data_IF_367607361812
#
_entry.id   IF_367607361812
#
_cell.length_a   1.000
_cell.length_b   1.000
_cell.length_c   1.000
_cell.angle_alpha   90.00
_cell.angle_beta   90.00
_cell.angle_gamma   90.00
#
_symmetry.space_group_name_H-M   'P 1'
#
loop_
_entity.id
_entity.type
_entity.pdbx_description
1 polymer ?
#
# COMPACT_ATOMS: atom_id res chain seq x y z
N UNK A 1 -16.50 -3.13 -3.11
CA UNK A 1 -16.21 -2.14 -4.62
C UNK A 1 -14.94 -0.75 -4.29
N UNK A 2 -14.29 -0.22 -4.73
CA UNK A 2 -13.79 1.64 -4.81
C UNK A 2 -13.97 1.79 -6.17
N UNK A 3 -14.50 2.87 -6.68
CA UNK A 3 -14.97 3.22 -8.07
C UNK A 3 -15.04 2.01 -9.07
N UNK A 4 -16.20 1.26 -8.72
CA UNK A 4 -16.36 0.22 -9.58
C UNK A 4 -15.93 -1.09 -9.74
N UNK A 5 -14.83 -0.75 -9.24
CA UNK A 5 -13.51 -2.17 -9.36
C UNK A 5 -13.70 -2.93 -8.25
N UNK A 6 -13.28 -4.36 -8.63
CA UNK A 6 -13.24 -4.91 -7.47
C UNK A 6 -11.68 -5.12 -6.51
N UNK A 7 -11.68 -4.42 -5.25
CA UNK A 7 -10.00 -4.71 -4.69
C UNK A 7 -9.92 -5.91 -4.02
N UNK A 8 -9.34 -6.65 -4.23
CA UNK A 8 -8.55 -7.24 -3.13
C UNK A 8 -7.51 -7.06 -1.77
N UNK A 9 -8.01 -7.07 -1.09
CA UNK A 9 -7.34 -6.44 0.23
C UNK A 9 -6.14 -6.66 -0.03
N UNK A 10 -5.97 -8.42 0.33
CA UNK A 10 -4.55 -9.09 0.05
C UNK A 10 -3.35 -8.33 -0.49
N UNK A 11 -3.53 -7.86 -1.57
CA UNK A 11 -2.67 -7.38 -2.96
C UNK A 11 -2.37 -5.66 -2.24
N UNK A 12 -2.78 -4.93 -1.12
CA UNK A 12 -2.50 -3.88 -0.76
C UNK A 12 -1.03 -3.31 -0.62
N UNK A 13 -0.58 -4.64 -0.17
CA UNK A 13 0.69 -4.41 0.17
C UNK A 13 1.65 -4.64 -0.60
N UNK A 14 1.10 -5.30 -1.60
CA UNK A 14 1.88 -5.24 -3.42
C UNK A 14 1.40 -4.24 -4.31
N UNK A 15 0.35 -3.74 -4.20
CA UNK A 15 -0.19 -2.66 -4.65
C UNK A 15 1.12 -1.55 -4.43
N UNK A 16 1.27 -1.49 -3.11
CA UNK A 16 2.50 -0.44 -2.17
C UNK A 16 3.64 -0.46 -2.58
N UNK A 17 4.26 -1.64 -2.61
CA UNK A 17 5.31 -2.19 -3.28
C UNK A 17 5.87 -1.75 -4.52
N UNK A 18 4.69 -2.29 -5.58
CA UNK A 18 4.60 -1.85 -7.20
C UNK A 18 4.96 -0.48 -7.17
N UNK A 19 3.97 0.00 -6.52
CA UNK A 19 4.08 1.66 -6.78
C UNK A 19 5.10 2.25 -6.31
N UNK A 20 5.92 2.16 -5.09
CA UNK A 20 7.11 2.60 -4.97
C UNK A 20 8.18 2.31 -5.84
N UNK A 21 8.31 0.96 -6.88
CA UNK A 21 8.77 0.66 -7.32
C UNK A 21 8.84 1.56 -9.09
N UNK A 22 7.88 1.29 -9.41
CA UNK A 22 7.24 2.19 -10.51
C UNK A 22 7.28 3.85 -10.03
N UNK A 23 7.78 4.26 -9.10
CA UNK A 23 7.89 5.88 -9.19
C UNK A 23 9.18 5.67 -8.95
N UNK A 24 10.06 5.06 -8.28
CA UNK A 24 11.62 4.83 -8.76
C UNK A 24 12.45 4.96 -10.17
N UNK A 25 11.24 4.01 -10.81
CA UNK A 25 11.77 3.93 -12.35
C UNK A 25 11.69 5.27 -13.28
N UNK A 26 10.34 5.89 -12.50
CA UNK A 26 10.03 7.39 -13.34
C UNK A 26 11.61 8.04 -13.41
N UNK A 27 11.98 8.25 -11.47
CA UNK A 27 12.50 9.05 -11.40
C UNK A 27 14.25 8.95 -11.85
N UNK A 28 14.28 7.39 -12.60
CA UNK A 28 15.57 7.46 -12.97
C UNK A 28 15.07 7.63 -14.65
N UNK A 29 14.19 7.13 -15.24
CA UNK A 29 13.69 7.35 -16.47
C UNK A 29 13.85 9.38 -16.58
N UNK A 30 13.48 9.68 -15.76
CA UNK A 30 13.62 11.46 -15.89
C UNK A 30 14.77 11.80 -16.03
N UNK A 31 15.69 11.67 -15.29
CA UNK A 31 17.05 11.63 -14.45
C UNK A 31 18.02 10.88 -16.30
N UNK A 32 17.94 10.14 -16.66
CA UNK A 32 18.61 9.44 -18.04
C UNK A 32 18.04 10.41 -19.17
N UNK A 33 16.42 10.80 -19.17
CA UNK A 33 16.14 12.10 -20.31
C UNK A 33 16.75 13.26 -20.22
N UNK A 34 16.85 13.62 -18.83
CA UNK A 34 18.20 15.13 -18.55
C UNK A 34 19.38 15.08 -19.31
N UNK A 35 20.29 13.56 -18.83
CA UNK A 35 21.42 13.24 -19.43
C UNK A 35 21.48 13.34 -20.98
N UNK A 36 20.19 12.20 -21.26
CA UNK A 36 20.10 12.53 -23.26
C UNK A 36 19.79 13.55 -23.52
N UNK A 37 19.41 14.89 -23.23
CA UNK A 37 19.15 16.10 -23.45
C UNK A 37 20.60 16.76 -23.28
N UNK A 38 21.62 16.54 -22.53
CA UNK A 38 22.57 17.04 -22.39
C UNK A 38 23.90 16.03 -23.37
N UNK A 39 23.32 15.11 -24.06
CA UNK A 39 24.10 14.19 -24.65
C UNK A 39 25.36 13.51 -23.98
N UNK A 40 24.73 13.50 -22.67
CA UNK A 40 25.78 12.59 -21.76
C UNK A 40 25.27 11.14 -21.11
N UNK A 41 24.12 11.13 -21.86
CA UNK A 41 23.20 9.61 -21.42
C UNK A 41 24.52 8.68 -22.11
N UNK A 42 24.85 7.55 -20.99
CA UNK A 42 25.56 6.16 -21.73
C UNK A 42 24.53 5.33 -21.56
N UNK A 43 24.84 4.19 -22.58
CA UNK A 43 24.54 2.91 -22.91
C UNK A 43 23.92 1.77 -20.96
N UNK A 44 24.86 2.14 -21.03
CA UNK A 44 24.51 1.73 -19.00
C UNK A 44 23.45 2.15 -18.37
N UNK A 45 23.01 3.33 -18.61
CA UNK A 45 21.67 3.69 -18.25
C UNK A 45 20.30 3.21 -18.96
N UNK A 46 20.60 3.14 -20.07
CA UNK A 46 19.57 2.63 -21.18
C UNK A 46 19.34 1.00 -20.57
N UNK A 47 20.20 0.76 -20.61
CA UNK A 47 20.22 -1.09 -20.38
C UNK A 47 19.75 -1.24 -18.82
N UNK A 48 20.18 -0.23 -17.72
CA UNK A 48 20.11 -0.58 -16.53
C UNK A 48 18.53 -0.37 -16.57
N UNK A 49 17.57 0.43 -17.33
CA UNK A 49 15.97 1.07 -16.97
C UNK A 49 15.88 -0.57 -17.84
N UNK A 50 15.85 -0.94 -18.55
CA UNK A 50 15.57 -2.16 -19.56
C UNK A 50 15.42 -3.08 -18.46
N UNK A 51 16.75 -3.65 -18.32
CA UNK A 51 16.68 -4.66 -17.33
C UNK A 51 16.16 -4.27 -15.71
N UNK A 52 15.56 -3.26 -15.66
CA UNK A 52 14.55 -2.56 -14.20
C UNK A 52 12.85 -3.15 -14.43
N UNK A 53 12.68 -2.22 -15.96
CA UNK A 53 11.56 -2.84 -16.44
C UNK A 53 10.89 -4.17 -16.64
N UNK A 54 12.17 -4.99 -17.10
CA UNK A 54 12.26 -6.20 -17.40
C UNK A 54 11.38 -6.90 -16.02
N UNK A 55 12.76 -6.27 -15.10
CA UNK A 55 12.25 -6.73 -13.45
C UNK A 55 10.94 -7.05 -12.89
N UNK A 56 10.37 -5.89 -12.95
CA UNK A 56 8.95 -4.96 -12.63
C UNK A 56 7.82 -5.97 -13.17
N UNK A 57 7.78 -5.94 -14.29
CA UNK A 57 7.42 -6.82 -15.29
C UNK A 57 7.50 -8.00 -14.90
N UNK A 58 8.34 -8.87 -14.54
CA UNK A 58 7.95 -10.24 -14.37
C UNK A 58 7.41 -10.39 -12.85
N UNK A 59 7.52 -9.72 -11.63
CA UNK A 59 7.82 -9.53 -10.41
C UNK A 59 6.22 -9.54 -10.29
N UNK A 60 5.46 -8.35 -10.81
CA UNK A 60 4.29 -8.15 -10.72
C UNK A 60 3.35 -7.87 -11.82
N UNK A 61 3.51 -8.17 -13.04
CA UNK A 61 3.03 -7.85 -14.61
C UNK A 61 2.65 -9.43 -15.14
N UNK A 62 3.72 -9.93 -15.07
CA UNK A 62 3.92 -11.53 -15.59
C UNK A 62 3.55 -13.01 -15.37
N UNK A 63 3.01 -13.18 -14.78
CA UNK A 63 2.76 -14.74 -14.33
C UNK A 63 1.40 -15.39 -14.67
N UNK A 64 1.07 -16.68 -15.62
CA UNK A 64 0.85 -17.68 -15.60
C UNK A 64 0.50 -18.44 -14.55
N UNK A 65 0.93 -18.56 -13.14
CA UNK A 65 1.03 -19.37 -12.30
C UNK A 65 1.18 -18.34 -10.91
N UNK A 66 0.32 -18.09 -10.40
CA UNK A 66 0.24 -17.24 -8.56
C UNK A 66 1.71 -16.58 -8.48
N UNK A 67 1.29 -15.31 -9.01
CA UNK A 67 1.91 -14.53 -8.25
C UNK A 67 2.00 -13.92 -6.83
N UNK A 68 2.99 -14.06 -6.27
CA UNK A 68 2.70 -13.72 -4.75
C UNK A 68 2.68 -12.80 -4.73
N UNK A 69 2.93 -11.36 -6.09
CA UNK A 69 2.86 -10.00 -5.77
C UNK A 69 1.60 -9.84 -6.67
N UNK A 70 0.63 -9.71 -6.51
CA UNK A 70 -0.83 -9.54 -7.44
C UNK A 70 -0.86 -7.97 -7.33
N UNK A 71 -1.45 -7.54 -8.00
CA UNK A 71 -1.75 -6.07 -7.89
C UNK A 71 -2.66 -5.56 -8.20
N UNK A 72 -3.75 -4.55 -8.09
CA UNK A 72 -5.11 -4.56 -8.27
C UNK A 72 -5.06 -3.27 -9.63
N UNK A 73 -4.52 -3.86 -10.60
CA UNK A 73 -4.20 -3.14 -11.99
C UNK A 73 -5.71 -3.94 -12.72
N UNK A 74 -5.83 -3.08 -14.07
CA UNK A 74 -6.79 -4.25 -14.69
C UNK A 74 -5.67 -4.67 -15.72
N UNK A 75 -6.28 -6.15 -16.29
CA UNK A 75 -5.70 -6.79 -17.15
C UNK A 75 -5.20 -5.88 -18.66
N UNK A 76 -6.32 -4.63 -19.13
CA UNK A 76 -5.87 -3.96 -20.18
C UNK A 76 -4.55 -3.00 -19.81
N UNK A 77 -4.30 -2.74 -18.93
CA UNK A 77 -2.96 -1.48 -17.90
C UNK A 77 -1.90 -2.78 -18.36
N UNK A 78 -2.09 -4.20 -17.77
CA UNK A 78 -0.76 -5.02 -17.80
C UNK A 78 -0.74 -5.10 -19.02
N UNK A 79 -1.51 -5.58 -20.22
CA UNK A 79 -1.09 -5.74 -21.80
C UNK A 79 -0.69 -4.34 -22.55
N UNK A 80 -1.68 -3.18 -22.07
CA UNK A 80 -0.49 -1.53 -22.37
C UNK A 80 0.91 -1.71 -21.81
N UNK A 81 0.88 -1.92 -20.56
CA UNK A 81 3.13 -1.93 -20.03
C UNK A 81 3.68 -2.55 -20.92
N UNK A 82 2.86 -4.11 -21.03
CA UNK A 82 3.69 -4.75 -22.34
C UNK A 82 3.98 -4.25 -23.81
N UNK A 83 2.75 -3.69 -24.44
CA UNK A 83 2.86 -2.98 -25.58
C UNK A 83 3.87 -2.23 -25.77
N UNK A 84 4.06 -1.15 -24.55
CA UNK A 84 4.85 0.07 -24.42
C UNK A 84 6.28 -0.39 -24.21
N UNK A 85 6.35 -1.36 -23.58
CA UNK A 85 7.48 -2.20 -22.96
C UNK A 85 8.50 -2.43 -24.48
N UNK A 86 7.55 -3.57 -25.27
CA UNK A 86 7.88 -3.96 -26.22
C UNK A 86 8.66 -3.13 -27.13
N UNK A 87 7.59 -1.98 -27.62
CA UNK A 87 7.85 -0.70 -28.53
C UNK A 87 9.15 0.05 -27.87
N UNK A 88 10.33 -0.41 -26.94
CA UNK A 88 11.02 0.11 -26.31
C UNK A 88 10.76 1.23 -25.69
N UNK A 89 9.77 1.96 -25.17
CA UNK A 89 9.47 3.18 -24.34
C UNK A 89 9.76 2.82 -22.87
N UNK A 90 11.45 3.73 -22.31
CA UNK A 90 11.97 3.30 -20.72
C UNK A 90 11.57 4.98 -20.53
N UNK A 91 10.45 5.81 -20.41
CA UNK A 91 10.53 7.00 -20.41
C UNK A 91 8.95 6.92 -18.41
N UNK A 92 8.74 8.10 -18.19
CA UNK A 92 8.16 8.05 -17.15
C UNK A 92 6.46 7.83 -17.34
N UNK A 93 6.03 7.82 -18.64
CA UNK A 93 4.57 7.64 -19.05
C UNK A 93 4.89 5.75 -19.34
N UNK A 94 5.60 4.85 -19.33
CA UNK A 94 5.78 3.37 -19.49
C UNK A 94 4.44 3.30 -18.00
N UNK A 95 4.63 3.41 -16.66
CA UNK A 95 3.67 3.33 -15.40
C UNK A 95 2.67 4.04 -15.36
N UNK A 96 2.70 5.62 -16.19
CA UNK A 96 1.58 6.65 -15.89
C UNK A 96 0.24 5.76 -15.73
N UNK A 97 -0.40 5.00 -16.57
CA UNK A 97 -1.64 4.56 -16.32
C UNK A 97 -1.68 4.10 -15.08
N UNK A 98 -0.82 2.89 -14.94
CA UNK A 98 -1.05 2.24 -13.63
C UNK A 98 -0.83 2.93 -12.33
N UNK A 99 0.05 4.26 -12.27
CA UNK A 99 0.21 4.86 -11.46
C UNK A 99 -1.45 5.58 -10.49
N UNK A 100 -1.68 5.97 -11.78
CA UNK A 100 -3.38 6.67 -12.31
C UNK A 100 -4.08 5.44 -11.17
N UNK A 101 -4.17 4.64 -11.57
CA UNK A 101 -4.78 3.36 -11.23
C UNK A 101 -4.81 3.40 -9.58
N UNK A 102 -3.40 2.64 -9.03
CA UNK A 102 -3.24 2.60 -7.62
C UNK A 102 -3.34 3.14 -6.45
N UNK A 103 -2.69 4.32 -7.12
CA UNK A 103 -2.98 6.17 -6.07
C UNK A 103 -3.89 5.82 -5.27
N UNK A 104 -5.29 6.28 -5.82
CA UNK A 104 -6.69 6.68 -5.55
C UNK A 104 -6.94 4.88 -4.52
N UNK A 105 -6.51 3.69 -4.77
CA UNK A 105 -6.87 2.71 -3.67
C UNK A 105 -5.91 2.83 -2.61
N UNK A 106 -4.80 2.92 -3.04
CA UNK A 106 -3.82 3.16 -2.07
C UNK A 106 -3.72 4.23 -0.80
N UNK A 107 -4.23 5.91 -0.94
CA UNK A 107 -4.66 6.68 -0.28
C UNK A 107 -6.11 6.35 0.67
N UNK A 108 -6.78 5.69 -0.28
CA UNK A 108 -8.39 5.00 0.83
C UNK A 108 -8.21 4.62 1.67
N UNK A 109 -7.76 2.95 1.34
CA UNK A 109 -6.85 2.15 2.58
C UNK A 109 -5.57 2.86 3.54
N UNK A 110 -5.01 3.50 3.16
CA UNK A 110 -4.36 4.45 4.45
C UNK A 110 -5.12 5.04 4.96
N UNK A 111 -6.26 6.09 4.57
CA UNK A 111 -6.56 6.80 5.29
C UNK A 111 -7.78 5.63 6.49
N UNK A 112 -8.08 5.23 5.96
CA UNK A 112 -8.84 3.75 6.57
C UNK A 112 -8.07 3.29 7.69
N UNK A 113 -6.92 3.02 7.02
CA UNK A 113 -6.19 2.19 8.30
C UNK A 113 -5.45 3.05 9.60
N UNK A 114 -4.89 4.56 8.73
CA UNK A 114 -4.78 5.67 10.06
C UNK A 114 -5.99 6.00 10.38
N UNK A 115 -7.58 6.02 10.26
CA UNK A 115 -8.68 6.09 11.38
C UNK A 115 -8.87 4.91 12.45
N UNK A 116 -8.73 3.95 11.57
CA UNK A 116 -8.93 2.97 12.77
C UNK A 116 -7.97 2.61 13.42
N UNK A 117 -6.48 2.55 13.90
CA UNK A 117 -4.87 3.09 13.90
C UNK A 117 -5.42 4.12 15.41
N UNK A 118 -5.95 5.63 14.53
CA UNK A 118 -6.51 6.31 16.09
C UNK A 118 -7.23 5.72 16.81
N UNK A 119 -8.63 5.54 16.19
CA UNK A 119 -9.97 4.93 17.18
C UNK A 119 -9.13 3.97 18.04
N UNK A 120 -8.36 2.55 17.97
CA UNK A 120 -7.84 2.13 18.55
C UNK A 120 -7.31 2.64 19.70
N UNK A 121 -6.34 3.54 19.48
CA UNK A 121 -5.63 4.15 20.42
C UNK A 121 -6.31 5.35 21.75
N UNK A 122 -7.34 5.79 20.67
CA UNK A 122 -7.94 6.50 21.95
C UNK A 122 -8.93 5.07 23.13
N UNK A 123 -9.16 4.35 22.21
CA UNK A 123 -10.28 3.42 23.16
C UNK A 123 -9.05 3.19 24.43
N UNK A 124 -7.74 2.92 24.21
CA UNK A 124 -6.55 1.91 24.90
C UNK A 124 -6.69 2.90 26.27
N UNK A 125 -6.32 4.51 25.55
CA UNK A 125 -6.50 5.93 26.88
C UNK A 125 -7.84 6.11 27.48
N UNK A 126 -9.00 5.34 27.40
CA UNK A 126 -10.00 5.11 28.10
C UNK A 126 -10.36 4.36 28.79
N UNK A 127 -9.72 2.77 28.49
CA UNK A 127 -9.91 1.86 29.39
C UNK A 127 -9.03 2.18 30.38
N UNK A 128 -7.36 2.73 30.17
CA UNK A 128 -6.87 2.99 31.71
C UNK A 128 -7.23 4.12 32.33
N UNK A 129 -8.40 4.88 32.29
CA UNK A 129 -9.15 5.98 32.51
C UNK A 129 -10.17 5.64 34.06
N UNK A 130 -10.59 3.88 33.18
CA UNK A 130 -11.65 3.68 34.81
C UNK A 130 -10.92 3.64 36.45
N UNK A 131 -11.65 4.37 37.24
CA UNK A 131 -11.13 4.53 38.61
C UNK A 131 -11.45 2.94 39.15
N UNK A 132 -10.91 2.40 40.10
CA UNK A 132 -10.77 1.47 40.51
C UNK A 132 -11.46 1.87 41.67
N UNK A 133 -12.68 1.51 41.51
CA UNK A 133 -13.52 1.33 42.69
C UNK A 133 -13.55 0.10 43.39
N UNK A 134 -12.50 0.29 44.37
CA UNK A 134 -12.40 -0.54 45.61
C UNK A 134 -13.84 -0.74 46.66
N UNK A 135 -14.21 -1.71 46.34
CA UNK A 135 -15.19 -2.32 46.92
C UNK A 135 -14.28 -2.62 48.39
N UNK A 136 -14.86 -1.93 49.43
CA UNK A 136 -14.39 -1.70 50.67
C UNK A 136 -15.42 -3.09 51.13
N UNK A 137 -15.10 -4.05 51.71
CA UNK A 137 -15.73 -5.08 51.96
C UNK A 137 -15.08 -4.89 53.98
N UNK A 138 -16.37 -4.99 55.02
CA UNK A 138 -16.43 -5.34 56.26
C UNK A 138 -17.36 -5.35 56.72
N UNK A 139 -18.39 -6.50 56.89
CA UNK A 139 -18.52 -7.36 58.44
C UNK A 139 -18.81 -6.25 59.52
N UNK A 140 -19.79 -6.87 60.34
CA UNK A 140 -20.30 -7.78 60.48
C UNK A 140 -21.21 -8.06 61.67
N UNK A 141 -22.61 -8.17 61.76
CA UNK A 141 -23.14 -8.19 63.12
C UNK A 141 -23.06 -8.77 64.14
N UNK A 142 -23.78 -8.39 65.56
CA UNK A 142 -24.18 -9.10 66.39
C UNK A 142 -25.35 -8.78 67.01
N UNK A 143 -26.40 -9.96 66.83
CA UNK A 143 -27.75 -9.80 67.45
C UNK A 143 -27.76 -9.72 69.21
N UNK A 144 -28.57 -8.80 69.99
CA UNK A 144 -29.09 -9.01 71.07
C UNK A 144 -30.80 -8.57 70.90
N UNK A 145 -31.65 -9.65 71.41
CA UNK A 145 -32.83 -9.45 71.60
C UNK A 145 -33.42 -8.75 72.85
N UNK A 146 -34.29 -7.69 72.83
CA UNK A 146 -35.63 -8.65 73.68
C UNK A 146 -36.73 -7.41 73.35
N UNK A 147 -37.93 -7.62 72.99
CA UNK A 147 -39.07 -7.02 73.57
C UNK A 147 -40.18 -7.79 74.30
N UNK A 148 -40.98 -6.74 75.35
CA UNK A 148 -42.55 -7.22 75.68
C UNK A 148 -43.11 -6.55 74.59
#
# INVERSE_FOLDING_TARGET
MFNKQLITVNFLVDDLRFYLEINKFSRLADSAEELAARNVCTKNEIDFLKKKAAIISKLFLSSDISSKLQVNISESERDLIWSLSSKGLLNRLLYHRAKVAIFPILIHFWKRFCNWKVMKSFQVSAMEKEPTLTAVKACSGPSETYSP
#
